data_IF_495849398634
#
_entry.id   IF_495849398634
#
_cell.length_a   1.000
_cell.length_b   1.000
_cell.length_c   1.000
_cell.angle_alpha   90.00
_cell.angle_beta   90.00
_cell.angle_gamma   90.00
#
_symmetry.space_group_name_H-M   'P 1'
#
loop_
_entity.id
_entity.type
_entity.pdbx_description
1 polymer ?
#
# COMPACT_ATOMS: atom_id res chain seq x y z
N UNK A 1 -20.00 23.07 -18.57
CA UNK A 1 -19.42 22.05 -17.31
C UNK A 1 -19.28 22.63 -16.44
N UNK A 2 -18.05 23.65 -16.59
CA UNK A 2 -17.53 24.65 -15.54
C UNK A 2 -18.79 25.45 -14.67
N UNK A 3 -19.25 26.42 -15.59
CA UNK A 3 -20.72 27.08 -15.35
C UNK A 3 -21.52 26.35 -14.61
N UNK A 4 -22.20 25.11 -14.93
CA UNK A 4 -22.99 24.15 -15.00
C UNK A 4 -22.40 23.51 -13.57
N UNK A 5 -21.76 23.35 -13.10
CA UNK A 5 -20.81 23.04 -11.65
C UNK A 5 -20.66 23.95 -11.24
N UNK A 6 -21.07 25.29 -11.07
CA UNK A 6 -21.29 26.48 -10.29
C UNK A 6 -22.67 26.30 -9.99
N UNK A 7 -23.69 26.22 -10.78
CA UNK A 7 -25.08 26.19 -10.41
C UNK A 7 -25.32 24.99 -9.84
N UNK A 8 -25.03 24.30 -9.95
CA UNK A 8 -25.04 22.89 -9.16
C UNK A 8 -24.56 22.63 -7.70
N UNK A 9 -23.54 23.73 -7.27
CA UNK A 9 -22.99 23.73 -5.89
C UNK A 9 -23.72 24.59 -5.18
N UNK A 10 -24.42 25.88 -6.18
CA UNK A 10 -25.88 26.88 -5.44
C UNK A 10 -26.50 26.03 -5.01
N UNK A 11 -27.09 25.02 -5.52
CA UNK A 11 -28.14 24.27 -4.94
C UNK A 11 -27.64 23.56 -3.69
N UNK A 12 -28.37 24.14 -2.52
CA UNK A 12 -28.97 23.60 -1.21
C UNK A 12 -29.08 22.32 -1.12
N UNK A 13 -29.50 21.63 -2.02
CA UNK A 13 -29.38 20.06 -1.44
C UNK A 13 -27.83 19.60 -1.76
N UNK A 14 -27.28 20.32 -3.27
CA UNK A 14 -26.41 19.36 -3.47
C UNK A 14 -25.29 19.54 -2.69
N UNK A 15 -25.12 21.06 -1.68
CA UNK A 15 -24.01 21.09 -0.50
C UNK A 15 -24.41 19.98 0.46
N UNK A 16 -25.86 19.92 0.89
CA UNK A 16 -26.00 19.04 1.85
C UNK A 16 -25.55 17.34 1.40
N UNK A 17 -25.94 17.19 0.49
CA UNK A 17 -25.31 15.83 0.03
C UNK A 17 -23.75 15.75 -0.14
N UNK A 18 -22.89 16.72 -0.65
CA UNK A 18 -21.65 16.46 -0.62
C UNK A 18 -20.68 16.69 0.49
N UNK A 19 -21.88 17.39 1.88
CA UNK A 19 -21.20 17.12 3.03
C UNK A 19 -21.10 15.99 3.67
N UNK A 20 -22.53 15.47 3.48
CA UNK A 20 -22.87 14.01 4.13
C UNK A 20 -21.70 13.01 3.30
N UNK A 21 -21.31 12.95 2.10
CA UNK A 21 -21.13 11.91 1.45
C UNK A 21 -19.42 12.34 2.01
N UNK A 22 -18.79 13.26 1.83
CA UNK A 22 -17.67 13.69 2.58
C UNK A 22 -17.28 13.18 4.14
N UNK A 23 -18.05 13.38 5.33
CA UNK A 23 -17.86 12.79 6.15
C UNK A 23 -18.05 11.35 6.55
N UNK A 24 -19.33 10.72 5.46
CA UNK A 24 -19.31 9.21 5.49
C UNK A 24 -17.74 8.79 5.26
N UNK A 25 -17.41 9.08 3.92
CA UNK A 25 -16.09 8.89 3.00
C UNK A 25 -15.00 8.88 4.09
N UNK A 26 -14.78 9.82 4.89
CA UNK A 26 -13.71 10.50 5.74
C UNK A 26 -13.77 9.48 7.10
N UNK A 27 -15.11 8.77 7.98
CA UNK A 27 -15.48 7.99 8.51
C UNK A 27 -15.17 6.70 7.79
N UNK A 28 -15.81 6.32 6.94
CA UNK A 28 -15.14 4.87 6.09
C UNK A 28 -13.83 4.45 6.02
N UNK A 29 -12.74 5.65 5.34
CA UNK A 29 -11.66 5.70 5.29
C UNK A 29 -10.85 5.69 6.46
N UNK A 30 -11.32 5.99 7.81
CA UNK A 30 -10.80 6.31 8.80
C UNK A 30 -10.78 4.81 9.81
N UNK A 31 -12.27 4.14 9.83
CA UNK A 31 -12.56 2.90 10.39
C UNK A 31 -11.72 1.99 9.45
N UNK A 32 -12.02 1.72 8.26
CA UNK A 32 -11.08 0.91 7.22
C UNK A 32 -9.25 0.72 6.76
N UNK A 33 -9.11 1.90 7.83
CA UNK A 33 -7.83 1.80 8.30
C UNK A 33 -7.41 0.83 9.32
N UNK A 34 -8.40 0.49 10.07
CA UNK A 34 -8.41 -0.20 11.30
C UNK A 34 -8.49 -1.78 11.26
N UNK A 35 -9.38 -2.16 9.89
CA UNK A 35 -10.28 -3.08 9.78
C UNK A 35 -9.38 -3.61 8.65
N UNK A 36 -8.28 -2.74 7.89
CA UNK A 36 -7.14 -3.13 6.83
C UNK A 36 -6.01 -3.86 7.74
N UNK A 37 -5.58 -3.09 9.02
CA UNK A 37 -4.24 -3.46 10.01
C UNK A 37 -4.76 -4.89 10.57
N UNK A 38 -5.90 -5.07 11.15
CA UNK A 38 -6.71 -6.11 11.61
C UNK A 38 -6.55 -7.65 10.80
N UNK A 39 -6.25 -7.00 9.33
CA UNK A 39 -6.77 -8.10 8.13
C UNK A 39 -8.04 -8.80 8.13
N UNK A 40 -9.00 -7.73 8.35
CA UNK A 40 -10.39 -8.38 8.91
C UNK A 40 -10.97 -7.66 7.34
N UNK A 41 -10.71 -7.31 6.56
CA UNK A 41 -11.00 -6.75 5.01
C UNK A 41 -12.51 -7.12 4.55
N UNK A 42 -12.76 -8.41 4.95
CA UNK A 42 -14.14 -9.14 4.80
C UNK A 42 -15.03 -8.76 5.43
N UNK A 43 -14.50 -8.55 6.87
CA UNK A 43 -16.17 -8.31 7.98
C UNK A 43 -16.63 -6.91 7.23
N UNK A 44 -16.33 -5.66 6.78
CA UNK A 44 -17.21 -5.38 6.02
C UNK A 44 -18.37 -5.32 5.21
N UNK A 45 -17.80 -6.67 4.31
CA UNK A 45 -18.86 -7.37 3.17
C UNK A 45 -19.54 -8.10 3.76
N UNK A 46 -19.43 -8.80 5.09
CA UNK A 46 -20.49 -9.64 5.71
C UNK A 46 -21.55 -8.92 6.43
N UNK A 47 -20.75 -7.88 7.08
CA UNK A 47 -21.72 -6.74 7.81
C UNK A 47 -22.67 -6.18 6.67
N UNK A 48 -22.53 -5.65 5.46
CA UNK A 48 -23.18 -5.18 4.91
C UNK A 48 -24.05 -6.42 4.55
N UNK A 49 -24.09 -7.59 3.74
CA UNK A 49 -24.93 -8.56 3.78
C UNK A 49 -26.02 -9.03 4.59
N UNK A 50 -25.01 -8.79 5.54
CA UNK A 50 -25.88 -8.94 6.83
C UNK A 50 -26.81 -7.60 7.20
N UNK A 51 -26.98 -7.00 6.70
CA UNK A 51 -27.94 -5.84 7.23
C UNK A 51 -28.85 -5.80 5.87
N UNK A 52 -28.81 -6.13 5.01
CA UNK A 52 -29.94 -6.50 3.84
C UNK A 52 -31.21 -7.28 4.18
N UNK A 53 -31.61 -8.53 5.19
CA UNK A 53 -32.41 -8.78 5.89
C UNK A 53 -33.19 -8.09 6.83
N UNK A 54 -32.30 -7.42 7.75
CA UNK A 54 -32.74 -6.56 8.32
C UNK A 54 -33.54 -5.16 7.96
N UNK A 55 -33.13 -4.88 7.15
CA UNK A 55 -33.83 -4.00 6.00
C UNK A 55 -35.11 -4.29 5.61
N UNK A 56 -34.81 -5.48 4.69
CA UNK A 56 -36.63 -6.33 4.85
C UNK A 56 -37.35 -6.50 5.66
N UNK A 57 -36.55 -6.97 6.62
CA UNK A 57 -37.81 -7.22 7.93
C UNK A 57 -38.46 -5.92 8.66
N UNK A 58 -37.68 -4.24 8.75
CA UNK A 58 -37.53 -3.48 8.93
C UNK A 58 -39.62 -3.38 7.89
N UNK A 59 -39.50 -3.20 6.91
CA UNK A 59 -39.89 -2.77 5.52
C UNK A 59 -41.42 -3.77 6.11
N UNK A 60 -41.18 -4.97 6.19
CA UNK A 60 -42.33 -5.98 6.49
C UNK A 60 -43.14 -5.75 7.99
N UNK A 61 -42.72 -4.76 8.81
CA UNK A 61 -42.99 -4.94 10.48
C UNK A 61 -43.62 -3.11 9.95
N UNK A 62 -42.96 -2.53 9.34
CA UNK A 62 -43.61 -0.70 9.18
C UNK A 62 -44.08 -1.17 8.25
N UNK A 63 -44.41 -1.18 7.08
CA UNK A 63 -45.01 -0.57 5.98
C UNK A 63 -44.92 0.32 5.12
N UNK A 64 -43.90 0.84 5.48
CA UNK A 64 -43.45 2.78 5.41
C UNK A 64 -41.87 2.56 5.29
N UNK A 65 -41.80 3.65 4.55
CA UNK A 65 -40.42 3.78 3.92
C UNK A 65 -40.09 4.72 5.18
N UNK A 66 -39.38 4.66 6.34
CA UNK A 66 -39.00 5.01 7.35
C UNK A 66 -37.17 4.57 7.48
N UNK A 67 -36.57 5.68 7.31
CA UNK A 67 -34.77 5.63 7.15
C UNK A 67 -34.35 5.37 8.40
N UNK A 68 -34.91 5.47 9.61
CA UNK A 68 -34.54 5.58 11.04
C UNK A 68 -34.82 3.93 11.22
N UNK A 69 -35.92 3.55 10.74
CA UNK A 69 -35.90 1.88 11.21
C UNK A 69 -35.51 0.98 9.94
N UNK A 70 -35.48 1.24 9.19
CA UNK A 70 -34.50 0.27 8.36
C UNK A 70 -33.06 0.52 8.93
N UNK A 71 -32.40 1.80 9.07
CA UNK A 71 -31.22 1.54 9.50
C UNK A 71 -31.13 0.94 11.15
N UNK A 72 -32.23 0.72 11.83
CA UNK A 72 -32.40 -0.18 13.47
C UNK A 72 -32.52 -1.56 12.86
N UNK A 73 -32.98 -1.62 11.74
CA UNK A 73 -33.31 -3.22 11.53
C UNK A 73 -31.59 -3.57 10.80
N UNK A 74 -31.27 -3.30 10.03
CA UNK A 74 -29.90 -3.33 9.04
C UNK A 74 -29.41 -3.00 10.63
N UNK A 75 -28.64 -2.61 11.46
CA UNK A 75 -28.00 -2.80 12.24
C UNK A 75 -28.07 -3.57 13.54
N UNK A 76 -29.27 -3.80 13.90
CA UNK A 76 -29.29 -5.39 14.39
C UNK A 76 -29.06 -6.23 13.71
N UNK A 77 -29.44 -6.87 12.84
CA UNK A 77 -29.29 -8.06 11.65
C UNK A 77 -27.41 -7.88 11.26
N UNK A 78 -26.98 -6.37 11.40
CA UNK A 78 -25.73 -6.82 11.01
C UNK A 78 -24.77 -6.92 12.39
N UNK A 79 -25.51 -6.24 13.76
CA UNK A 79 -24.68 -6.56 14.98
C UNK A 79 -24.74 -8.39 15.16
N UNK A 80 -26.10 -8.91 14.40
CA UNK A 80 -26.40 -10.40 14.85
C UNK A 80 -25.40 -11.44 13.66
N UNK A 81 -25.10 -10.68 12.88
CA UNK A 81 -23.68 -11.36 12.25
C UNK A 81 -22.54 -11.10 12.30
N UNK A 82 -22.07 -10.22 13.10
CA UNK A 82 -20.99 -10.05 13.20
C UNK A 82 -20.59 -11.04 14.78
N UNK A 83 -22.26 -10.98 15.52
CA UNK A 83 -21.75 -11.92 16.81
C UNK A 83 -21.35 -13.40 16.49
N UNK A 84 -22.48 -13.89 15.64
CA UNK A 84 -21.93 -14.84 14.60
C UNK A 84 -20.85 -15.41 14.29
N UNK A 85 -20.55 -14.27 13.42
CA UNK A 85 -19.33 -14.66 12.83
C UNK A 85 -17.83 -14.86 14.32
N UNK A 86 -18.06 -14.39 15.07
CA UNK A 86 -17.38 -14.42 16.31
C UNK A 86 -17.41 -15.57 17.05
N UNK A 87 -18.62 -16.25 17.05
CA UNK A 87 -19.20 -17.48 17.89
C UNK A 87 -18.81 -18.76 17.15
N UNK A 88 -19.03 -18.59 15.81
CA UNK A 88 -18.91 -20.01 15.38
C UNK A 88 -17.31 -20.08 15.55
N UNK A 89 -15.89 -19.46 15.39
CA UNK A 89 -14.70 -20.34 15.40
C UNK A 89 -14.77 -20.36 16.89
N UNK A 90 -15.20 -20.12 17.78
CA UNK A 90 -15.76 -20.45 19.16
C UNK A 90 -15.87 -21.74 19.23
N UNK A 91 -16.86 -22.06 18.97
CA UNK A 91 -17.85 -23.25 19.06
C UNK A 91 -17.56 -24.58 18.08
N UNK A 92 -16.95 -24.14 17.06
CA UNK A 92 -16.20 -25.63 16.00
C UNK A 92 -14.83 -25.03 15.37
N UNK A 93 -14.01 -25.77 14.85
CA UNK A 93 -12.59 -25.93 14.62
C UNK A 93 -12.34 -25.16 13.09
N UNK A 94 -13.53 -24.47 12.59
CA UNK A 94 -13.52 -23.46 11.54
C UNK A 94 -13.01 -21.97 11.71
N UNK A 95 -11.90 -21.72 10.30
CA UNK A 95 -11.52 -20.33 10.54
C UNK A 95 -11.98 -19.56 10.29
N UNK A 96 -11.96 -18.22 10.90
CA UNK A 96 -12.70 -17.03 11.01
C UNK A 96 -13.20 -16.36 9.55
N UNK A 97 -12.13 -16.66 8.26
CA UNK A 97 -12.76 -16.48 7.20
C UNK A 97 -13.54 -17.38 6.74
N UNK A 98 -13.72 -18.50 7.14
CA UNK A 98 -14.68 -19.85 7.06
C UNK A 98 -16.21 -18.96 7.56
N UNK A 99 -16.49 -18.87 8.55
CA UNK A 99 -17.39 -18.34 9.09
C UNK A 99 -17.62 -17.14 8.93
N UNK A 100 -16.67 -15.88 8.18
CA UNK A 100 -17.18 -14.71 7.46
C UNK A 100 -18.01 -15.31 6.21
N UNK A 101 -17.86 -15.92 5.42
CA UNK A 101 -18.16 -16.65 4.01
C UNK A 101 -19.43 -17.68 4.30
N UNK A 102 -19.47 -17.86 5.56
CA UNK A 102 -21.43 -18.69 5.46
C UNK A 102 -22.19 -18.07 6.42
N UNK A 103 -21.38 -17.01 7.15
CA UNK A 103 -22.61 -15.81 7.74
C UNK A 103 -23.09 -14.71 6.33
N UNK A 104 -22.01 -14.35 5.57
CA UNK A 104 -22.64 -13.94 4.29
C UNK A 104 -23.12 -14.78 3.42
N UNK A 105 -22.82 -15.84 3.12
CA UNK A 105 -23.80 -16.58 2.02
C UNK A 105 -25.62 -16.79 2.94
N UNK A 106 -25.57 -16.99 4.34
CA UNK A 106 -26.69 -17.45 4.84
C UNK A 106 -27.38 -16.05 4.79
N UNK A 107 -27.45 -14.69 5.46
CA UNK A 107 -28.18 -13.98 5.79
C UNK A 107 -28.19 -13.41 4.11
N UNK A 108 -27.07 -13.74 3.03
CA UNK A 108 -27.67 -12.85 1.42
C UNK A 108 -28.80 -13.34 1.20
N UNK A 109 -28.65 -14.94 1.47
CA UNK A 109 -29.78 -15.74 0.91
C UNK A 109 -31.12 -15.66 1.22
N UNK A 110 -31.46 -15.20 2.70
CA UNK A 110 -32.46 -15.16 3.48
C UNK A 110 -32.85 -13.73 2.88
N UNK A 111 -32.03 -12.58 3.03
CA UNK A 111 -32.32 -11.13 2.25
C UNK A 111 -32.66 -11.26 1.29
N UNK A 112 -32.11 -12.47 -0.04
CA UNK A 112 -32.76 -12.13 -1.41
C UNK A 112 -34.14 -12.85 -1.07
N UNK A 113 -34.27 -13.46 0.00
CA UNK A 113 -35.66 -14.22 -0.36
C UNK A 113 -37.05 -13.44 -0.12
N UNK A 114 -36.38 -12.45 1.03
CA UNK A 114 -37.06 -11.57 1.63
C UNK A 114 -37.83 -10.74 0.39
N UNK A 115 -36.16 -10.08 0.09
CA UNK A 115 -36.34 -9.15 -1.15
C UNK A 115 -37.01 -9.34 -1.95
N UNK A 116 -37.79 -10.74 -2.67
CA UNK A 116 -38.37 -11.58 -3.76
C UNK A 116 -39.76 -11.63 -2.99
N UNK A 117 -39.67 -11.91 -1.95
CA UNK A 117 -41.56 -12.06 -1.15
C UNK A 117 -41.87 -10.54 -1.42
N UNK A 118 -41.35 -9.34 -0.85
CA UNK A 118 -41.94 -8.01 -0.86
C UNK A 118 -42.05 -7.31 -2.28
N UNK A 119 -41.18 -7.72 -3.62
CA UNK A 119 -41.17 -7.70 -4.83
C UNK A 119 -42.52 -8.29 -5.25
N UNK A 120 -43.09 -9.38 -4.76
CA UNK A 120 -44.24 -10.20 -5.45
C UNK A 120 -45.44 -9.22 -4.56
N UNK A 121 -45.49 -9.08 -3.47
CA UNK A 121 -46.51 -8.46 -3.00
C UNK A 121 -47.44 -7.31 -3.68
N UNK A 122 -47.15 -6.54 -4.84
CA UNK A 122 -47.65 -5.54 -5.61
C UNK A 122 -47.95 -4.01 -4.98
N UNK A 123 -47.31 -4.07 -3.97
CA UNK A 123 -47.48 -2.69 -3.26
C UNK A 123 -46.51 -1.84 -3.77
N UNK A 124 -47.22 -0.67 -4.32
CA UNK A 124 -46.79 0.56 -5.08
C UNK A 124 -45.09 1.04 -4.29
N UNK A 125 -45.37 0.61 -2.66
CA UNK A 125 -43.75 1.01 -2.12
C UNK A 125 -42.52 -0.05 -2.77
N UNK A 126 -42.76 -0.69 -3.59
CA UNK A 126 -41.53 -1.45 -3.97
C UNK A 126 -40.27 -0.40 -4.63
N UNK A 127 -40.95 0.49 -5.30
CA UNK A 127 -39.78 1.90 -5.82
C UNK A 127 -38.53 2.19 -5.37
N UNK A 128 -37.80 1.59 -4.16
CA UNK A 128 -37.45 2.80 -3.33
C UNK A 128 -36.58 1.60 -2.79
N UNK A 129 -36.52 0.42 -2.95
CA UNK A 129 -35.80 -0.69 -2.50
C UNK A 129 -34.89 -1.24 -3.07
N UNK A 130 -34.63 -1.34 -4.57
CA UNK A 130 -33.38 -1.15 -5.37
C UNK A 130 -32.51 -0.23 -5.79
N UNK A 131 -33.12 0.95 -5.15
CA UNK A 131 -33.07 2.22 -4.89
C UNK A 131 -31.77 2.71 -3.81
N UNK A 132 -32.19 1.75 -2.61
CA UNK A 132 -31.58 1.81 -1.53
C UNK A 132 -30.34 1.08 -1.42
N UNK A 133 -30.42 -0.45 -2.66
CA UNK A 133 -29.43 -0.93 -2.54
C UNK A 133 -28.33 -1.30 -3.33
N UNK A 134 -28.74 -0.42 -4.41
CA UNK A 134 -27.52 -0.05 -5.29
C UNK A 134 -27.14 1.21 -5.18
N UNK A 135 -27.60 2.20 -3.85
CA UNK A 135 -26.89 3.10 -3.41
C UNK A 135 -27.27 4.72 -4.67
N UNK A 136 -28.23 5.42 -4.20
CA UNK A 136 -28.75 6.72 -4.62
C UNK A 136 -28.73 8.08 -3.46
N UNK A 137 -27.89 8.74 -3.66
CA UNK A 137 -27.14 10.03 -3.13
C UNK A 137 -28.92 11.42 -3.78
N UNK A 138 -29.37 11.09 -4.83
CA UNK A 138 -30.41 11.76 -5.39
C UNK A 138 -31.52 11.32 -4.42
N UNK A 139 -31.53 10.41 -3.51
CA UNK A 139 -32.89 9.55 -3.16
C UNK A 139 -32.95 10.37 -1.64
N UNK A 140 -31.99 11.40 -1.11
CA UNK A 140 -31.73 11.55 -0.08
C UNK A 140 -32.51 12.73 0.40
N UNK A 141 -33.21 12.98 1.24
CA UNK A 141 -33.87 14.29 2.03
C UNK A 141 -32.89 14.54 2.98
N UNK A 142 -33.09 16.10 3.12
CA UNK A 142 -32.38 16.60 4.31
C UNK A 142 -32.73 16.28 5.22
N UNK A 143 -33.69 15.14 5.73
CA UNK A 143 -33.33 14.54 7.60
C UNK A 143 -32.57 13.48 7.25
N UNK A 144 -31.95 12.64 6.05
CA UNK A 144 -31.58 11.59 5.99
C UNK A 144 -29.83 12.19 6.22
N UNK A 145 -29.83 13.46 5.29
CA UNK A 145 -28.38 13.52 5.10
C UNK A 145 -27.83 14.13 7.03
N UNK A 146 -28.55 14.83 7.47
CA UNK A 146 -28.51 15.25 8.99
C UNK A 146 -28.10 14.29 10.17
N UNK A 147 -28.96 13.19 9.86
CA UNK A 147 -28.27 11.57 10.18
C UNK A 147 -27.93 11.18 10.19
N UNK A 148 -27.20 11.12 8.36
CA UNK A 148 -25.93 10.55 7.91
C UNK A 148 -24.55 11.60 8.68
N UNK A 149 -24.78 12.69 8.72
CA UNK A 149 -23.78 13.65 9.05
C UNK A 149 -23.38 13.59 10.53
N UNK A 150 -24.47 13.35 11.26
CA UNK A 150 -24.73 13.11 13.09
C UNK A 150 -23.95 11.27 12.97
N UNK A 151 -24.47 10.97 12.41
CA UNK A 151 -23.69 9.24 13.09
C UNK A 151 -21.95 9.19 12.67
N UNK A 152 -21.63 10.06 11.13
CA UNK A 152 -20.64 10.43 10.73
C UNK A 152 -19.71 10.82 11.83
N UNK A 153 -20.21 12.05 12.46
CA UNK A 153 -20.01 12.76 13.39
C UNK A 153 -19.05 12.18 14.77
N UNK A 154 -20.21 11.22 15.57
CA UNK A 154 -20.06 10.66 16.29
C UNK A 154 -19.45 9.34 16.21
N UNK A 155 -19.36 8.86 15.06
CA UNK A 155 -18.17 7.70 14.59
C UNK A 155 -16.96 8.15 14.62
N UNK A 156 -16.33 9.36 14.25
CA UNK A 156 -15.21 10.09 14.05
C UNK A 156 -14.65 10.39 15.43
N UNK A 157 -15.93 11.11 16.13
CA UNK A 157 -15.76 11.43 17.59
C UNK A 157 -15.05 10.49 18.52
N UNK A 158 -15.76 8.87 18.18
CA UNK A 158 -15.62 8.18 19.29
C UNK A 158 -14.17 7.12 19.05
N UNK A 159 -14.32 7.11 17.38
CA UNK A 159 -12.83 6.84 16.98
C UNK A 159 -11.53 7.97 17.35
N UNK A 160 -11.70 8.84 17.50
CA UNK A 160 -10.71 9.98 18.18
C UNK A 160 -10.77 9.81 19.44
N UNK A 161 -11.14 9.75 20.43
CA UNK A 161 -11.43 9.87 21.90
C UNK A 161 -10.69 8.26 21.85
N UNK A 162 -11.63 7.17 21.65
CA UNK A 162 -10.52 5.85 21.76
C UNK A 162 -9.27 5.18 20.74
N UNK A 163 -9.05 6.68 20.53
CA UNK A 163 -7.84 6.55 19.39
C UNK A 163 -6.26 5.36 20.07
N UNK A 164 -6.31 5.58 21.05
CA UNK A 164 -5.10 5.08 21.53
C UNK A 164 -5.15 3.27 22.13
N UNK A 165 -6.28 3.40 22.81
CA UNK A 165 -7.28 1.84 22.85
C UNK A 165 -7.06 1.13 21.51
N UNK A 166 -7.69 1.84 20.18
CA UNK A 166 -8.02 0.97 19.24
C UNK A 166 -6.46 0.58 18.59
N UNK A 167 -5.73 2.07 18.29
CA UNK A 167 -4.30 1.50 17.94
C UNK A 167 -3.66 0.18 19.19
N UNK A 168 -3.78 0.51 20.19
CA UNK A 168 -2.90 -1.26 20.80
C UNK A 168 -3.74 -2.19 20.76
N UNK A 169 -4.93 -2.35 20.85
CA UNK A 169 -5.59 -3.66 20.24
C UNK A 169 -5.49 -3.65 19.16
N UNK A 170 -4.70 -3.09 17.76
CA UNK A 170 -4.74 -3.46 16.54
C UNK A 170 -3.48 -4.56 16.11
N UNK A 171 -2.39 -3.59 16.68
CA UNK A 171 -1.13 -3.98 17.29
C UNK A 171 -0.95 -5.02 17.74
N UNK A 172 -1.07 -5.01 19.27
CA UNK A 172 -1.00 -6.27 20.32
C UNK A 172 -2.53 -6.52 21.46
N UNK A 173 -2.72 -7.35 20.88
CA UNK A 173 -3.98 -7.73 21.87
C UNK A 173 -2.99 -8.06 23.22
N UNK A 174 -2.34 -9.08 23.32
CA UNK A 174 -1.65 -9.86 24.52
C UNK A 174 -1.27 -8.70 25.32
N UNK A 175 -0.11 -7.52 24.83
CA UNK A 175 -0.01 -6.12 25.44
C UNK A 175 -1.35 -5.72 25.78
N UNK A 176 -2.49 -5.74 25.27
CA UNK A 176 -3.55 -4.72 25.58
C UNK A 176 -3.98 -5.01 26.84
N UNK A 177 -3.70 -6.61 27.20
CA UNK A 177 -4.21 -7.84 28.02
C UNK A 177 -3.84 -7.08 29.65
N UNK A 178 -1.96 -7.10 29.02
CA UNK A 178 -1.16 -6.79 30.31
C UNK A 178 -1.33 -5.73 30.68
N UNK A 179 -1.94 -4.35 30.19
CA UNK A 179 -2.48 -3.36 30.47
C UNK A 179 -3.87 -2.88 31.31
N UNK A 180 -4.23 -4.10 31.10
CA UNK A 180 -5.51 -3.85 32.11
C UNK A 180 -6.80 -3.66 30.81
N UNK A 181 -6.71 -3.42 29.99
CA UNK A 181 -7.87 -2.54 29.06
C UNK A 181 -8.98 -3.79 28.61
N UNK A 182 -9.98 -3.41 28.64
CA UNK A 182 -11.05 -4.08 28.64
C UNK A 182 -11.23 -4.78 27.14
N UNK A 183 -11.00 -5.44 26.69
CA UNK A 183 -10.56 -5.76 25.45
C UNK A 183 -11.32 -6.48 24.83
N UNK A 184 -12.46 -6.88 25.46
CA UNK A 184 -13.76 -7.94 24.78
C UNK A 184 -14.62 -6.36 24.49
N UNK A 185 -14.75 -5.67 25.37
CA UNK A 185 -15.23 -4.51 25.14
C UNK A 185 -15.29 -3.78 24.28
N UNK A 186 -13.59 -3.48 23.67
CA UNK A 186 -13.02 -2.29 22.56
C UNK A 186 -13.29 -3.43 21.44
N UNK A 187 -13.13 -4.54 21.21
CA UNK A 187 -13.34 -5.50 20.22
C UNK A 187 -14.93 -5.39 19.75
N UNK A 188 -15.97 -4.95 20.68
CA UNK A 188 -17.34 -5.17 20.67
C UNK A 188 -17.64 -3.67 20.06
N UNK A 189 -17.02 -2.60 20.95
CA UNK A 189 -17.12 -1.59 20.42
C UNK A 189 -16.59 -1.14 18.99
N UNK A 190 -15.66 -1.27 18.43
CA UNK A 190 -15.30 -1.27 16.71
C UNK A 190 -15.90 -1.86 16.06
N UNK A 191 -16.42 -3.46 16.49
CA UNK A 191 -17.42 -3.94 15.27
C UNK A 191 -18.88 -3.08 15.53
N UNK A 192 -19.19 -2.73 16.34
CA UNK A 192 -20.48 -1.74 16.65
C UNK A 192 -20.21 -0.56 15.59
N UNK A 193 -18.83 0.48 15.62
CA UNK A 193 -18.56 1.18 14.71
C UNK A 193 -18.85 0.99 13.66
N UNK A 194 -18.09 -0.01 12.83
CA UNK A 194 -18.10 -0.62 11.49
C UNK A 194 -19.35 -1.32 11.12
N UNK A 195 -20.08 -1.20 11.76
CA UNK A 195 -21.77 -1.79 11.48
C UNK A 195 -22.62 -0.33 11.23
N UNK A 196 -22.04 0.49 12.27
CA UNK A 196 -22.93 1.85 11.94
C UNK A 196 -22.32 2.56 10.74
N UNK A 197 -21.17 3.04 10.63
CA UNK A 197 -20.27 3.14 9.26
C UNK A 197 -21.14 2.62 8.07
N UNK A 198 -21.22 0.94 8.26
CA UNK A 198 -21.70 -0.09 7.07
C UNK A 198 -22.81 0.45 6.30
N UNK A 199 -23.64 0.40 7.87
CA UNK A 199 -25.31 0.65 7.83
C UNK A 199 -25.89 2.20 7.05
N UNK A 200 -25.39 3.25 7.74
CA UNK A 200 -25.66 4.59 7.13
C UNK A 200 -25.11 4.77 5.68
N UNK A 201 -24.10 4.00 5.56
CA UNK A 201 -23.81 4.26 3.95
C UNK A 201 -24.58 3.33 2.71
N UNK A 202 -25.39 2.40 3.25
CA UNK A 202 -25.89 1.38 2.82
C UNK A 202 -26.51 2.91 1.53
N UNK A 203 -27.14 3.64 2.13
CA UNK A 203 -28.41 4.41 1.25
C UNK A 203 -27.30 5.44 0.23
N UNK A 204 -26.56 5.56 0.56
CA UNK A 204 -25.70 6.53 -0.41
C UNK A 204 -24.97 5.74 -1.42
N UNK A 205 -23.82 4.78 -1.30
CA UNK A 205 -23.02 4.27 -1.83
C UNK A 205 -23.46 2.67 -2.19
N UNK A 206 -24.48 2.13 -1.67
CA UNK A 206 -24.91 0.68 -1.90
C UNK A 206 -24.46 -0.16 -1.05
N UNK A 207 -25.22 -2.06 -0.69
CA UNK A 207 -25.22 -2.34 0.07
C UNK A 207 -23.54 -3.10 -0.13
N UNK A 208 -23.32 -3.55 -1.49
CA UNK A 208 -22.51 -4.03 -2.30
C UNK A 208 -21.08 -3.28 -2.22
N UNK A 209 -21.51 -2.25 -2.23
CA UNK A 209 -20.68 -1.57 -2.81
C UNK A 209 -19.75 -0.67 -1.13
N UNK A 210 -20.54 -0.41 -0.11
CA UNK A 210 -19.73 -0.01 1.04
C UNK A 210 -18.74 -0.68 1.59
N UNK A 211 -18.55 -2.32 1.47
CA UNK A 211 -17.41 -3.16 1.73
C UNK A 211 -15.90 -2.24 1.21
N UNK A 212 -16.19 -1.65 -0.17
CA UNK A 212 -15.20 -1.30 -1.26
C UNK A 212 -14.77 0.19 -0.76
N UNK A 213 -15.92 1.04 -0.66
CA UNK A 213 -15.57 2.17 -0.18
C UNK A 213 -15.13 2.20 1.75
N UNK A 214 -15.32 1.11 2.35
CA UNK A 214 -14.33 0.78 3.26
C UNK A 214 -12.88 1.04 3.70
N UNK A 215 -12.42 -0.18 2.21
CA UNK A 215 -10.93 -0.78 2.63
C UNK A 215 -10.56 0.07 1.26
N UNK A 216 -10.67 0.60 0.01
CA UNK A 216 -10.22 0.88 -0.91
C UNK A 216 -9.29 2.33 -0.07
N UNK A 217 -10.19 3.46 0.00
CA UNK A 217 -9.41 4.39 0.84
C UNK A 217 -7.87 4.21 1.99
N UNK A 218 -8.18 3.08 2.45
CA UNK A 218 -7.64 2.45 3.58
C UNK A 218 -6.35 1.95 2.63
N UNK A 219 -6.57 0.92 2.27
CA UNK A 219 -5.52 0.45 0.87
C UNK A 219 -4.62 1.41 0.25
N UNK A 220 -5.51 2.64 -0.51
CA UNK A 220 -4.66 3.57 -0.79
C UNK A 220 -3.57 4.44 -0.04
N UNK A 221 -4.01 4.81 1.30
CA UNK A 221 -3.43 5.63 2.51
C UNK A 221 -2.15 4.49 2.55
N UNK A 222 -2.26 3.51 2.84
CA UNK A 222 -1.31 2.68 3.00
C UNK A 222 0.12 2.37 2.35
N UNK A 223 -0.07 2.95 1.49
CA UNK A 223 1.45 3.06 0.33
C UNK A 223 2.15 4.64 0.48
N UNK A 224 0.95 5.50 1.24
CA UNK A 224 1.97 6.67 1.21
C UNK A 224 2.92 6.45 2.79
N UNK A 225 2.08 5.87 3.82
CA UNK A 225 3.02 6.30 4.97
C UNK A 225 2.80 4.74 6.01
N UNK A 226 3.44 4.60 6.95
CA UNK A 226 3.75 3.71 7.16
C UNK A 226 3.46 3.81 8.94
N UNK A 227 3.21 5.06 8.95
CA UNK A 227 2.24 5.27 10.18
C UNK A 227 0.96 5.38 10.84
N UNK A 228 0.04 5.04 11.71
CA UNK A 228 -1.34 4.42 11.67
C UNK A 228 -1.81 6.10 11.81
N UNK A 229 -1.52 7.11 12.30
CA UNK A 229 -2.13 8.22 12.59
C UNK A 229 -2.10 8.99 11.09
N UNK A 230 -0.76 9.11 10.53
CA UNK A 230 -0.79 9.21 9.10
C UNK A 230 -1.66 8.51 8.19
N UNK A 231 -2.03 7.24 8.14
CA UNK A 231 -2.82 6.24 7.61
C UNK A 231 -4.18 6.75 7.86
N UNK A 232 -4.65 6.91 8.65
CA UNK A 232 -5.81 7.31 9.18
C UNK A 232 -6.32 8.69 8.87
N UNK A 233 -5.38 9.77 8.51
CA UNK A 233 -5.65 11.18 7.89
C UNK A 233 -5.85 11.08 6.54
N UNK A 234 -4.62 10.90 5.60
CA UNK A 234 -4.72 9.91 4.38
C UNK A 234 -6.04 9.06 3.89
N UNK A 235 -6.43 7.90 4.27
CA UNK A 235 -7.38 7.28 4.48
C UNK A 235 -8.91 8.39 4.27
N UNK A 236 -8.87 8.88 5.58
CA UNK A 236 -10.02 10.19 5.51
C UNK A 236 -10.52 10.72 4.34
N UNK A 237 -9.30 11.36 3.91
CA UNK A 237 -9.04 12.59 3.31
C UNK A 237 -9.44 12.24 1.81
N UNK A 238 -8.69 10.59 1.53
CA UNK A 238 -8.97 10.23 0.18
C UNK A 238 -10.41 9.37 -0.30
N UNK A 239 -11.05 8.91 1.18
CA UNK A 239 -12.50 8.38 1.14
C UNK A 239 -13.25 10.09 1.07
N UNK A 240 -13.02 10.61 1.62
CA UNK A 240 -14.01 11.79 1.79
C UNK A 240 -14.19 12.81 0.44
N UNK A 241 -12.70 12.87 -0.46
CA UNK A 241 -12.41 13.18 -1.64
C UNK A 241 -13.00 12.72 -2.91
N UNK A 242 -12.91 10.92 -2.41
CA UNK A 242 -13.79 9.70 -3.33
C UNK A 242 -15.26 10.27 -3.33
N UNK A 243 -15.91 10.41 -2.32
CA UNK A 243 -17.71 10.61 -1.66
C UNK A 243 -17.95 11.78 -2.86
N UNK A 244 -17.22 12.66 -2.70
CA UNK A 244 -17.22 14.39 -2.97
C UNK A 244 -17.39 13.98 -4.78
N UNK A 245 -16.08 13.58 -5.57
CA UNK A 245 -16.19 13.63 -6.65
C UNK A 245 -16.96 12.52 -7.09
N UNK A 246 -17.46 11.55 -6.50
CA UNK A 246 -18.42 10.51 -7.10
C UNK A 246 -19.96 11.14 -6.73
N UNK A 247 -20.06 11.95 -5.94
CA UNK A 247 -21.24 12.73 -5.79
C UNK A 247 -21.47 13.70 -7.35
N UNK A 248 -20.25 14.35 -7.07
CA UNK A 248 -20.58 15.42 -8.40
C UNK A 248 -20.19 15.12 -10.01
N UNK A 249 -19.93 13.53 -10.26
CA UNK A 249 -20.19 13.14 -11.50
C UNK A 249 -21.25 12.61 -11.41
N UNK A 250 -22.03 11.99 -10.88
CA UNK A 250 -23.47 11.53 -10.41
C UNK A 250 -24.42 12.98 -10.87
N UNK A 251 -24.51 13.85 -10.20
CA UNK A 251 -24.97 15.07 -10.36
C UNK A 251 -25.03 15.83 -11.81
N UNK A 252 -23.50 15.49 -12.27
CA UNK A 252 -23.46 16.05 -13.89
C UNK A 252 -23.51 15.17 -15.17
N UNK A 253 -23.64 13.78 -14.96
CA UNK A 253 -24.19 12.66 -16.14
C UNK A 253 -25.64 11.67 -15.21
N UNK A 254 -26.65 12.29 -16.06
CA UNK A 254 -27.85 11.88 -15.84
C UNK A 254 -27.56 10.49 -15.83
N UNK A 255 -28.78 9.41 -14.97
CA UNK A 255 -29.30 8.44 -14.60
C UNK A 255 -28.01 7.69 -14.32
N UNK A 256 -27.01 7.96 -13.83
CA UNK A 256 -25.80 6.91 -13.25
C UNK A 256 -25.69 7.06 -11.31
N UNK A 257 -25.81 6.09 -11.69
CA UNK A 257 -25.59 5.79 -9.44
C UNK A 257 -24.55 6.66 -8.78
N UNK A 258 -24.97 6.51 -7.56
CA UNK A 258 -24.15 7.49 -7.26
C UNK A 258 -22.72 6.84 -6.21
N UNK A 259 -23.52 5.61 -5.89
CA UNK A 259 -22.50 4.57 -5.73
C UNK A 259 -21.29 4.04 -6.23
N UNK A 260 -21.56 3.48 -7.34
CA UNK A 260 -20.32 3.30 -8.26
C UNK A 260 -19.69 4.22 -8.23
N UNK A 261 -19.81 5.26 -9.19
CA UNK A 261 -19.09 6.73 -9.29
C UNK A 261 -18.22 6.62 -7.82
N UNK A 262 -18.56 6.55 -7.04
CA UNK A 262 -18.05 7.28 -5.27
C UNK A 262 -16.90 6.21 -5.74
N UNK A 263 -16.98 4.78 -6.10
CA UNK A 263 -15.92 3.58 -6.25
C UNK A 263 -14.66 3.55 -6.92
N UNK A 264 -15.70 4.04 -8.50
CA UNK A 264 -14.63 4.13 -9.41
C UNK A 264 -13.92 5.99 -9.47
N UNK A 265 -14.24 6.62 -8.40
CA UNK A 265 -13.10 7.76 -8.00
C UNK A 265 -12.28 7.22 -7.17
N UNK A 266 -13.14 6.38 -5.80
CA UNK A 266 -12.01 5.80 -5.17
C UNK A 266 -10.57 4.65 -5.76
N UNK A 267 -11.09 4.28 -6.71
CA UNK A 267 -10.23 3.14 -7.75
C UNK A 267 -9.37 3.55 -8.11
N UNK A 268 -9.48 4.87 -9.23
CA UNK A 268 -8.40 5.98 -9.58
C UNK A 268 -7.37 6.24 -8.35
N UNK A 269 -7.99 7.10 -7.74
CA UNK A 269 -6.80 7.43 -6.34
C UNK A 269 -6.00 6.51 -5.81
N UNK A 270 -6.72 5.28 -5.77
CA UNK A 270 -5.96 3.82 -5.07
C UNK A 270 -5.14 3.42 -6.84
N UNK A 271 -5.10 3.03 -7.54
CA UNK A 271 -4.30 3.53 -8.79
C UNK A 271 -3.34 4.09 -8.80
N UNK A 272 -3.65 5.75 -8.43
CA UNK A 272 -2.62 6.50 -8.65
C UNK A 272 -1.58 6.29 -7.55
N UNK A 273 -2.00 6.29 -6.49
CA UNK A 273 -1.19 6.08 -4.66
C UNK A 273 -0.68 4.58 -5.25
N UNK A 274 -0.58 3.61 -6.20
CA UNK A 274 -0.15 2.18 -6.29
C UNK A 274 0.65 2.28 -7.27
N UNK A 275 0.82 3.82 -7.92
CA UNK A 275 1.94 3.98 -9.42
C UNK A 275 2.94 4.84 -8.68
N UNK A 276 2.27 5.65 -7.79
CA UNK A 276 2.99 7.31 -7.17
C UNK A 276 3.31 7.02 -6.07
N UNK A 277 3.28 6.14 -5.23
CA UNK A 277 3.87 6.02 -3.79
C UNK A 277 5.84 6.01 -4.16
N UNK A 278 5.97 6.58 -2.84
CA UNK A 278 8.01 6.99 -3.23
C UNK A 278 8.03 5.62 -2.49
N UNK A 279 7.71 5.09 -1.77
CA UNK A 279 8.42 4.08 -0.91
C UNK A 279 7.97 2.40 -1.31
N UNK A 280 6.47 2.45 -1.54
CA UNK A 280 6.25 1.11 -1.89
C UNK A 280 5.39 0.94 -3.57
N UNK A 281 5.30 2.33 -4.36
CA UNK A 281 4.69 2.43 -5.58
C UNK A 281 5.57 1.62 -6.74
N UNK A 282 5.06 0.93 -7.12
CA UNK A 282 5.67 0.09 -8.51
C UNK A 282 6.70 0.82 -9.35
N UNK A 283 6.48 2.64 -9.16
CA UNK A 283 7.30 3.31 -9.85
C UNK A 283 8.90 3.79 -9.44
N UNK A 284 8.43 3.55 -8.10
CA UNK A 284 9.69 3.89 -7.29
C UNK A 284 10.35 2.63 -7.02
N UNK A 285 10.08 1.65 -7.17
CA UNK A 285 10.13 0.20 -7.14
C UNK A 285 10.56 0.04 -8.21
N UNK A 286 10.24 0.01 -9.68
CA UNK A 286 11.23 0.35 -10.50
C UNK A 286 12.31 1.05 -10.78
N UNK A 287 12.14 2.12 -10.66
CA UNK A 287 13.32 2.94 -10.47
C UNK A 287 14.51 2.93 -9.83
N UNK A 288 14.07 2.20 -8.55
CA UNK A 288 15.24 1.78 -7.70
C UNK A 288 16.11 0.18 -8.20
N UNK A 289 15.27 -0.66 -9.01
CA UNK A 289 15.68 -1.48 -9.73
C UNK A 289 16.47 -1.23 -11.04
N UNK A 290 15.95 -0.58 -11.67
CA UNK A 290 16.66 0.45 -12.71
C UNK A 290 17.94 0.50 -12.41
N UNK A 291 18.45 1.89 -11.11
CA UNK A 291 19.14 2.39 -10.74
C UNK A 291 20.21 0.94 -9.98
N UNK A 292 19.81 0.18 -9.43
CA UNK A 292 20.45 -0.88 -9.28
C UNK A 292 20.98 -1.74 -10.01
N UNK A 293 20.76 -1.83 -11.12
CA UNK A 293 20.93 -2.82 -12.15
C UNK A 293 22.23 -1.89 -12.89
N UNK A 294 22.00 -0.63 -13.12
CA UNK A 294 22.97 0.11 -13.90
C UNK A 294 24.30 0.35 -12.58
N UNK A 295 24.00 0.48 -11.77
CA UNK A 295 25.29 0.29 -10.85
C UNK A 295 26.12 -0.98 -10.85
N UNK A 296 25.47 -1.72 -10.63
CA UNK A 296 25.85 -3.64 -10.47
C UNK A 296 26.64 -3.82 -11.95
N UNK A 297 25.83 -3.24 -13.16
CA UNK A 297 26.30 -3.00 -14.37
C UNK A 297 27.98 -3.24 -14.62
N UNK A 298 27.32 -1.48 -14.22
CA UNK A 298 29.17 -0.77 -13.86
C UNK A 298 30.36 -1.71 -12.93
N UNK A 299 29.87 -1.66 -12.28
CA UNK A 299 30.46 -2.27 -11.23
C UNK A 299 31.40 -3.82 -11.27
N UNK A 300 30.09 -4.28 -12.57
CA UNK A 300 31.09 -5.77 -12.59
C UNK A 300 31.57 -5.43 -14.27
N UNK A 301 31.82 -4.37 -15.19
CA UNK A 301 32.00 -4.43 -16.28
C UNK A 301 33.80 -4.18 -15.41
N UNK A 302 34.00 -3.01 -14.66
CA UNK A 302 35.05 -2.42 -13.66
C UNK A 302 35.87 -3.86 -13.32
N UNK A 303 35.03 -4.45 -12.50
CA UNK A 303 35.75 -5.47 -12.02
C UNK A 303 36.76 -6.52 -12.93
N UNK A 304 35.86 -6.95 -14.19
CA UNK A 304 36.37 -7.71 -14.89
C UNK A 304 37.35 -6.98 -15.90
N UNK A 305 37.32 -5.65 -16.16
CA UNK A 305 38.53 -4.78 -16.83
C UNK A 305 39.96 -4.93 -15.39
N UNK A 306 39.35 -4.87 -14.62
CA UNK A 306 40.89 -5.03 -13.57
C UNK A 306 41.04 -7.05 -13.43
N UNK A 307 40.16 -7.43 -13.86
CA UNK A 307 40.31 -8.84 -13.39
C UNK A 307 41.38 -9.67 -14.45
N UNK A 308 41.32 -8.69 -15.94
CA UNK A 308 41.49 -9.07 -17.27
C UNK A 308 42.92 -8.74 -16.83
N UNK A 309 42.97 -7.00 -16.40
CA UNK A 309 44.31 -6.37 -16.18
C UNK A 309 45.40 -7.62 -15.12
N UNK A 310 44.96 -7.98 -14.28
CA UNK A 310 45.89 -8.75 -13.65
C UNK A 310 46.52 -10.55 -14.00
N UNK A 311 45.43 -10.54 -15.26
CA UNK A 311 45.85 -11.58 -16.14
C UNK A 311 47.05 -11.23 -17.00
N UNK A 312 47.25 -9.62 -17.24
CA UNK A 312 48.56 -9.72 -18.12
C UNK A 312 47.78 -8.63 -19.72
N UNK A 313 46.44 -8.94 -19.76
CA UNK A 313 45.66 -8.38 -20.81
C UNK A 313 45.47 -6.80 -20.67
N UNK A 314 45.44 -5.99 -21.45
CA UNK A 314 45.23 -4.74 -21.54
C UNK A 314 44.12 -4.18 -22.61
N UNK A 315 43.68 -5.54 -23.20
CA UNK A 315 42.96 -4.88 -23.85
C UNK A 315 41.43 -6.18 -23.81
N UNK A 316 40.28 -6.06 -23.53
CA UNK A 316 39.52 -5.87 -23.07
C UNK A 316 37.97 -6.11 -24.26
N UNK A 317 37.51 -6.77 -24.88
CA UNK A 317 36.69 -7.46 -25.48
C UNK A 317 35.21 -7.16 -25.24
N UNK A 318 34.09 -6.33 -25.81
CA UNK A 318 32.42 -6.60 -25.53
C UNK A 318 32.53 -8.06 -25.28
N UNK A 319 33.00 -9.15 -25.81
CA UNK A 319 32.38 -10.93 -25.81
C UNK A 319 33.29 -11.18 -24.51
N UNK A 320 34.43 -10.63 -24.52
CA UNK A 320 34.91 -11.63 -23.29
C UNK A 320 33.90 -10.84 -21.85
N UNK A 321 34.06 -9.31 -21.48
CA UNK A 321 33.01 -9.22 -20.38
C UNK A 321 31.26 -9.89 -20.37
N UNK A 322 30.71 -10.17 -21.44
CA UNK A 322 29.66 -10.75 -21.73
C UNK A 322 29.38 -12.19 -21.24
N UNK A 323 30.55 -12.86 -21.64
CA UNK A 323 30.41 -14.36 -21.36
C UNK A 323 31.14 -14.37 -19.66
N UNK A 324 31.93 -14.03 -19.43
CA UNK A 324 32.33 -13.42 -17.62
C UNK A 324 31.08 -13.34 -17.09
N UNK A 325 30.57 -12.10 -17.11
CA UNK A 325 28.88 -11.14 -16.30
C UNK A 325 27.42 -11.67 -16.72
N UNK A 326 27.27 -11.99 -18.11
CA UNK A 326 25.95 -12.50 -18.14
C UNK A 326 25.32 -11.17 -18.60
N UNK A 327 26.22 -10.14 -18.95
CA UNK A 327 25.27 -9.33 -19.45
C UNK A 327 24.84 -9.17 -20.92
N UNK A 328 23.55 -8.61 -20.97
CA UNK A 328 22.61 -8.02 -22.36
C UNK A 328 24.00 -7.21 -22.78
N UNK A 329 23.44 -7.28 -24.38
CA UNK A 329 25.09 -6.88 -25.34
C UNK A 329 24.49 -5.01 -24.86
N UNK A 330 23.54 -4.76 -25.02
CA UNK A 330 22.86 -3.29 -25.13
C UNK A 330 23.21 -2.29 -23.80
N UNK A 331 23.19 -3.11 -22.72
CA UNK A 331 24.04 -2.73 -21.74
C UNK A 331 25.34 -2.68 -21.11
N UNK A 332 26.27 -3.92 -21.57
CA UNK A 332 27.66 -3.96 -22.12
C UNK A 332 28.36 -2.61 -22.99
N UNK A 333 27.35 -2.38 -23.85
CA UNK A 333 27.92 -1.42 -24.85
C UNK A 333 27.69 0.39 -24.30
N UNK A 334 26.48 0.11 -24.07
CA UNK A 334 26.20 1.66 -22.99
C UNK A 334 27.21 2.03 -22.06
N UNK A 335 27.21 0.93 -21.01
CA UNK A 335 28.65 1.32 -19.73
C UNK A 335 29.50 1.15 -20.16
N UNK A 336 29.90 0.95 -21.23
CA UNK A 336 31.70 1.06 -21.90
C UNK A 336 31.70 2.52 -22.36
N UNK A 337 30.93 2.33 -23.22
CA UNK A 337 30.25 4.14 -23.55
C UNK A 337 30.39 5.08 -22.80
N UNK A 338 29.52 4.92 -21.49
CA UNK A 338 29.15 5.79 -20.00
C UNK A 338 31.30 5.84 -19.75
N UNK A 339 31.68 4.98 -19.80
CA UNK A 339 33.41 4.36 -18.77
C UNK A 339 34.20 5.37 -19.42
N UNK A 340 34.07 5.20 -21.22
CA UNK A 340 34.85 5.81 -22.25
C UNK A 340 35.23 7.53 -21.97
N UNK A 341 33.04 8.21 -21.93
CA UNK A 341 33.58 9.30 -21.36
C UNK A 341 33.95 10.22 -20.00
N UNK A 342 34.21 8.63 -19.07
CA UNK A 342 34.86 9.03 -17.99
C UNK A 342 36.58 8.94 -17.83
N UNK A 343 37.09 8.68 -19.18
CA UNK A 343 38.31 8.07 -19.49
C UNK A 343 38.61 6.96 -18.98
N UNK A 344 38.08 6.21 -18.82
CA UNK A 344 38.54 4.67 -17.97
C UNK A 344 38.90 3.46 -18.89
N UNK A 345 38.28 4.24 -20.18
CA UNK A 345 38.63 3.21 -21.57
C UNK A 345 38.68 3.84 -22.55
N UNK A 346 39.65 3.35 -23.43
CA UNK A 346 39.44 4.11 -24.74
C UNK A 346 39.11 3.09 -26.00
N UNK A 347 38.46 3.53 -26.81
CA UNK A 347 37.98 2.38 -27.82
C UNK A 347 38.94 2.45 -28.85
N UNK A 348 39.59 1.42 -29.45
CA UNK A 348 40.54 1.37 -30.16
C UNK A 348 39.67 0.63 -31.69
N UNK A 349 39.23 -0.17 -31.80
CA UNK A 349 38.69 -1.06 -32.90
C UNK A 349 37.04 -0.98 -32.21
N UNK A 350 35.89 -1.30 -33.14
CA UNK A 350 34.71 -2.19 -32.64
C UNK A 350 34.56 -3.20 -32.22
N UNK A 351 34.28 -3.25 -30.48
CA UNK A 351 34.15 -3.92 -30.07
C UNK A 351 35.49 -4.30 -29.18
N UNK A 352 36.75 -3.15 -29.67
CA UNK A 352 37.97 -3.75 -28.41
C UNK A 352 38.21 -2.37 -28.05
N UNK A 353 38.76 -2.48 -26.42
CA UNK A 353 38.66 -1.52 -25.64
C UNK A 353 40.13 -1.44 -25.07
N UNK A 354 40.61 -0.27 -24.90
CA UNK A 354 41.89 -0.17 -24.34
C UNK A 354 41.60 0.31 -23.00
N UNK A 355 42.17 -0.49 -21.79
CA UNK A 355 42.25 -0.13 -20.29
C UNK A 355 43.34 1.84 -20.25
N UNK A 356 42.72 2.21 -19.26
CA UNK A 356 43.23 3.86 -19.24
C UNK A 356 43.84 3.30 -17.80
N UNK A 357 44.79 4.06 -17.50
CA UNK A 357 45.01 4.02 -15.80
C UNK A 357 44.31 4.68 -14.62
N UNK A 358 43.40 5.63 -15.42
CA UNK A 358 42.15 5.91 -14.45
C UNK A 358 41.20 4.64 -14.25
N UNK A 359 40.57 3.21 -15.26
CA UNK A 359 40.35 2.61 -15.15
C UNK A 359 40.72 1.04 -14.44
N UNK A 360 41.77 1.75 -14.59
CA UNK A 360 42.65 0.21 -13.44
C UNK A 360 42.41 0.91 -12.13
N UNK A 361 42.39 2.35 -11.68
CA UNK A 361 42.23 2.88 -10.58
C UNK A 361 40.54 2.41 -9.93
N UNK A 362 39.94 2.67 -10.68
CA UNK A 362 38.52 2.41 -10.28
C UNK A 362 38.17 0.51 -9.94
N UNK A 363 38.83 0.32 -10.93
CA UNK A 363 38.60 -1.14 -11.06
C UNK A 363 39.48 -1.94 -10.05
N UNK A 364 40.56 -1.36 -9.68
CA UNK A 364 41.00 -1.67 -8.36
C UNK A 364 39.89 -1.51 -7.08
N UNK A 365 39.95 -0.35 -6.54
CA UNK A 365 38.83 0.40 -5.49
C UNK A 365 37.58 -0.61 -5.77
N UNK A 366 37.44 -1.27 -6.89
CA UNK A 366 35.77 -1.78 -7.45
C UNK A 366 36.14 -3.67 -6.57
N UNK A 367 37.28 -4.27 -7.09
CA UNK A 367 38.04 -4.97 -6.84
C UNK A 367 38.10 -5.26 -5.55
N UNK A 368 38.74 -4.31 -4.63
CA UNK A 368 39.11 -4.42 -3.03
C UNK A 368 37.95 -4.59 -2.74
N UNK A 369 36.77 -3.65 -2.90
CA UNK A 369 35.30 -3.73 -2.08
C UNK A 369 34.86 -5.40 -2.28
N UNK A 370 34.21 -5.72 -3.15
CA UNK A 370 34.07 -6.77 -3.67
C UNK A 370 35.06 -7.81 -2.44
N UNK A 371 36.41 -8.31 -2.64
CA UNK A 371 36.77 -9.00 -2.45
C UNK A 371 36.87 -8.68 -0.50
N UNK A 372 36.49 -7.52 -0.49
CA UNK A 372 37.09 -7.18 1.30
C UNK A 372 35.62 -7.74 2.02
N UNK A 373 34.45 -7.70 0.94
CA UNK A 373 32.88 -8.29 1.46
C UNK A 373 33.06 -9.48 1.25
N UNK A 374 33.71 -10.30 0.36
CA UNK A 374 33.86 -11.64 0.71
C UNK A 374 34.42 -11.89 1.62
N UNK A 375 35.32 -11.69 2.03
CA UNK A 375 36.29 -12.12 3.18
C UNK A 375 35.02 -11.57 4.46
N UNK A 376 34.51 -10.74 5.06
CA UNK A 376 33.44 -10.30 5.82
C UNK A 376 32.42 -11.41 5.75
N UNK A 377 31.94 -11.90 4.43
CA UNK A 377 30.88 -13.20 4.46
C UNK A 377 31.33 -14.06 5.17
N UNK A 378 32.74 -14.55 4.81
CA UNK A 378 33.01 -15.58 5.17
C UNK A 378 33.58 -15.49 6.77
N UNK A 379 33.87 -14.53 7.53
CA UNK A 379 33.98 -14.40 8.84
C UNK A 379 33.02 -13.80 9.41
N UNK A 380 31.66 -13.94 9.03
CA UNK A 380 30.63 -12.82 9.53
C UNK A 380 30.54 -12.84 11.13
N UNK A 381 30.95 -14.46 11.56
CA UNK A 381 30.84 -14.56 12.84
C UNK A 381 31.60 -14.16 13.90
N UNK A 382 33.07 -13.66 13.06
CA UNK A 382 34.18 -13.24 14.11
C UNK A 382 34.06 -12.13 13.83
N UNK A 383 33.50 -11.03 13.25
CA UNK A 383 33.80 -9.66 13.12
C UNK A 383 32.59 -8.60 13.49
N UNK A 384 32.64 -8.01 14.35
CA UNK A 384 31.77 -7.23 14.45
C UNK A 384 30.91 -6.35 13.75
N UNK A 385 29.37 -6.79 13.36
CA UNK A 385 28.09 -6.67 12.21
C UNK A 385 28.83 -4.93 11.63
N UNK A 386 29.67 -4.99 10.95
CA UNK A 386 29.88 -4.06 10.20
C UNK A 386 28.70 -3.60 8.89
N UNK A 387 27.64 -3.10 9.04
CA UNK A 387 26.45 -2.68 8.28
C UNK A 387 25.86 -4.07 7.37
N UNK A 388 24.44 -4.13 7.45
CA UNK A 388 23.97 -5.00 6.97
C UNK A 388 23.92 -5.75 5.17
N UNK A 389 24.07 -4.51 4.38
CA UNK A 389 24.04 -5.16 3.03
C UNK A 389 25.65 -5.14 2.18
N UNK A 390 25.55 -5.44 0.71
CA UNK A 390 26.64 -5.33 0.05
C UNK A 390 27.03 -3.71 -0.39
N UNK A 391 25.66 -3.39 -0.67
CA UNK A 391 25.20 -1.86 -1.18
C UNK A 391 25.89 -0.96 -0.36
N UNK A 392 25.84 -1.28 0.83
CA UNK A 392 26.33 -0.39 2.02
C UNK A 392 27.59 -0.33 2.65
N UNK A 393 28.14 -1.82 2.19
CA UNK A 393 29.65 -2.25 2.46
C UNK A 393 30.90 -0.78 1.75
N UNK A 394 31.37 -0.14 2.31
CA UNK A 394 31.94 1.60 1.89
C UNK A 394 33.43 0.67 2.32
N UNK A 395 34.62 0.57 2.06
CA UNK A 395 36.13 0.20 2.71
C UNK A 395 36.49 1.25 4.01
N UNK A 396 35.75 2.71 3.31
CA UNK A 396 36.15 3.65 4.12
C UNK A 396 35.50 4.58 4.92
N UNK A 397 34.51 3.62 4.88
CA UNK A 397 33.47 4.09 6.03
C UNK A 397 33.20 3.09 7.47
N UNK A 398 34.23 2.10 7.25
CA UNK A 398 34.10 0.87 8.02
C UNK A 398 35.20 1.17 9.24
N UNK A 399 34.64 0.87 10.69
CA UNK A 399 36.26 1.10 11.37
C UNK A 399 37.20 0.30 11.38
N UNK A 400 38.54 1.49 11.35
CA UNK A 400 39.89 0.90 11.24
C UNK A 400 40.21 -0.26 11.49
N UNK A 401 40.24 -0.36 12.69
CA UNK A 401 40.01 -1.89 13.24
C UNK A 401 39.47 -3.37 12.56
N UNK A 402 38.41 -2.75 12.09
CA UNK A 402 37.48 -4.07 10.91
C UNK A 402 38.48 -4.16 9.52
N UNK A 403 38.76 -2.94 8.85
CA UNK A 403 39.09 -2.77 7.59
C UNK A 403 40.74 -3.30 7.73
N UNK A 404 41.63 -2.96 9.30
CA UNK A 404 42.80 -3.37 9.23
C UNK A 404 42.73 -5.34 9.29
N UNK A 405 41.73 -5.37 9.87
CA UNK A 405 41.81 -6.91 9.83
C UNK A 405 41.17 -7.68 9.00
N UNK A 406 40.76 -7.08 8.06
CA UNK A 406 39.95 -7.39 6.39
C UNK A 406 40.59 -7.45 5.29
N UNK A 407 41.66 -6.43 5.64
CA UNK A 407 42.92 -6.33 4.44
C UNK A 407 44.09 -7.32 5.05
N UNK A 408 44.47 -7.78 6.41
CA UNK A 408 45.03 -9.05 6.76
C UNK A 408 44.20 -9.90 6.72
N UNK A 409 42.73 -10.53 6.10
CA UNK A 409 42.65 -11.72 5.81
C UNK A 409 42.57 -11.69 3.99
N UNK A 410 42.51 -10.53 3.73
CA UNK A 410 42.87 -10.67 2.38
C UNK A 410 44.35 -10.60 1.61
N UNK A 411 45.15 -10.66 2.73
CA UNK A 411 46.64 -10.83 2.42
C UNK A 411 46.83 -12.20 2.52
N UNK A 412 45.92 -12.82 3.46
CA UNK A 412 46.66 -14.60 4.53
C UNK A 412 46.06 -15.06 3.08
N UNK A 413 44.50 -14.74 2.49
CA UNK A 413 44.32 -16.04 1.55
C UNK A 413 44.13 -15.64 -0.19
N UNK A 414 45.45 -14.74 -0.19
CA UNK A 414 46.19 -14.36 -1.26
C UNK A 414 45.38 -13.53 -2.27
N UNK A 415 44.36 -12.82 -1.49
CA UNK A 415 42.85 -12.12 -2.56
C UNK A 415 42.96 -11.13 -2.85
N UNK A 416 44.46 -10.07 -2.32
CA UNK A 416 44.91 -8.83 -2.42
C UNK A 416 44.84 -8.59 -3.79
N UNK A 417 43.83 -7.62 -4.14
CA UNK A 417 44.23 -6.80 -5.59
C UNK A 417 45.90 -6.35 -5.93
N UNK A 418 46.18 -6.92 -6.93
CA UNK A 418 47.46 -6.52 -7.72
C UNK A 418 47.48 -5.47 -8.50
N UNK A 419 47.97 -4.21 -7.55
CA UNK A 419 48.26 -2.88 -8.93
C UNK A 419 49.28 -3.42 -9.10
N UNK A 420 49.96 -4.21 -10.52
CA UNK A 420 51.27 -3.46 -11.57
C UNK A 420 51.77 -2.28 -11.60
N UNK A 421 52.57 -1.89 -11.40
CA UNK A 421 53.29 -0.32 -11.90
C UNK A 421 53.30 -0.23 -13.30
N UNK A 422 52.82 0.81 -13.58
CA UNK A 422 52.42 1.32 -15.24
C UNK A 422 54.06 1.52 -15.67
N UNK A 423 53.64 1.32 -17.42
CA UNK A 423 54.45 2.28 -17.93
C UNK A 423 54.76 3.40 -17.41
N UNK A 424 56.23 3.79 -18.23
CA UNK A 424 57.32 3.91 -17.87
C UNK A 424 56.93 5.66 -17.81
N UNK A 425 55.79 6.26 -16.79
CA UNK A 425 55.85 7.82 -17.08
C UNK A 425 55.46 8.33 -15.47
N UNK A 426 55.23 6.80 -14.62
CA UNK A 426 55.27 7.71 -13.35
C UNK A 426 56.30 7.32 -12.22
N UNK A 427 57.24 8.39 -12.33
CA UNK A 427 57.87 8.27 -10.81
C UNK A 427 57.85 9.40 -10.08
N UNK A 428 57.35 9.09 -8.76
CA UNK A 428 57.41 10.34 -7.78
C UNK A 428 56.16 10.81 -7.36
N UNK A 429 55.74 10.13 -6.52
CA UNK A 429 54.89 10.81 -4.70
C UNK A 429 54.09 11.81 -5.15
N UNK A 430 52.49 11.11 -4.92
CA UNK A 430 51.97 11.60 -3.10
C UNK A 430 50.93 11.06 -3.38
N UNK A 431 50.52 9.99 -2.39
CA UNK A 431 49.22 9.69 -1.65
C UNK A 431 49.37 11.43 -0.83
N UNK A 432 47.88 11.76 -0.98
CA UNK A 432 47.78 13.19 -0.01
C UNK A 432 45.87 12.74 0.72
N UNK A 433 45.78 12.73 1.52
CA UNK A 433 44.52 12.62 2.23
C UNK A 433 43.97 14.10 1.45
N UNK A 434 42.99 13.68 1.79
CA UNK A 434 41.55 15.16 1.40
C UNK A 434 40.98 14.28 -0.09
N UNK A 435 39.85 14.22 0.22
CA UNK A 435 38.63 14.01 0.39
C UNK A 435 37.59 13.35 -0.03
#
# INVERSE_FOLDING_TARGET
MIESLWLQLQHPNTQWVLAGTLLLGAASGLLGSFVLLRKQSLIGDAMAHSALPGVCLAFLFTGEKSLPFFLLGAALAGLLGTWMIQLIPRLSKTKEDSAIGIVLSVFFGVGIILLTYIQQLGSGSQSGLDSFLFGQAASLVRQDIILIAGVSAVLLLLCTVFFKEFKIITFDIAFAKGLGLPVRFLNGLMACLIVCAVVIGLQTVGVILMAAMLITPAIAARYWTERLTGMIVIAGMTGGISGVSGTLLSTTMEGMATGPLMILSATIIFLFSMICAPKRGLAAKGIRLIRLRRKTNREQVLLTIFEQYEHKEIYVTEESIRKKRRLSPSSCHKVLNDLEKERCVVRIENGVWKVTQAGIEKGYLTALKYRMYEMYLMHEMDIEKAGADQDDFVPDRLPEATRDRLLSLLKLHGRMPELRQPYPEIKKGKIANEL
#
